data_IF_742822290289
#
_entry.id   IF_742822290289
#
_cell.length_a   1.000
_cell.length_b   1.000
_cell.length_c   1.000
_cell.angle_alpha   90.00
_cell.angle_beta   90.00
_cell.angle_gamma   90.00
#
_symmetry.space_group_name_H-M   'P 1'
#
loop_
_entity.id
_entity.type
_entity.pdbx_description
1 polymer ?
#
# COMPACT_ATOMS: atom_id res chain seq x y z
N UNK A 1 37.67 45.84 -22.81
CA UNK A 1 37.89 45.40 -21.25
C UNK A 1 37.47 43.41 -21.66
N UNK A 2 38.37 42.84 -21.57
CA UNK A 2 38.50 41.78 -21.52
C UNK A 2 37.86 41.13 -19.93
N UNK A 3 36.41 40.74 -19.75
CA UNK A 3 36.42 39.89 -18.33
C UNK A 3 37.21 38.58 -18.29
N UNK A 4 38.18 38.34 -17.98
CA UNK A 4 38.72 37.16 -17.53
C UNK A 4 37.63 36.24 -16.67
N UNK A 5 37.43 35.08 -17.18
CA UNK A 5 36.55 34.03 -16.11
C UNK A 5 37.15 33.67 -14.99
N UNK A 6 36.90 34.06 -14.31
CA UNK A 6 37.57 33.62 -12.92
C UNK A 6 37.52 31.88 -12.68
N UNK A 7 38.51 31.84 -12.71
CA UNK A 7 38.35 29.99 -12.21
C UNK A 7 37.77 29.98 -10.89
N UNK A 8 36.51 29.32 -10.82
CA UNK A 8 36.35 29.04 -10.07
C UNK A 8 36.71 27.46 -9.62
N UNK A 9 38.22 27.23 -8.55
CA UNK A 9 37.77 25.63 -8.28
C UNK A 9 37.13 24.99 -7.80
N UNK A 10 36.82 24.41 -9.20
CA UNK A 10 35.63 22.83 -9.03
C UNK A 10 36.16 22.37 -7.79
N UNK A 11 35.58 22.44 -6.41
CA UNK A 11 36.00 21.19 -5.39
C UNK A 11 35.47 20.21 -5.81
N UNK A 12 36.20 19.05 -6.46
CA UNK A 12 36.32 17.88 -7.27
C UNK A 12 35.79 16.78 -5.80
N UNK A 13 34.59 16.54 -5.59
CA UNK A 13 34.56 15.70 -4.66
C UNK A 13 34.58 14.15 -5.58
N UNK A 14 35.28 12.99 -4.73
CA UNK A 14 35.07 11.67 -5.42
C UNK A 14 33.54 11.41 -5.64
N UNK A 15 33.03 10.85 -6.44
CA UNK A 15 31.94 10.13 -6.43
C UNK A 15 31.20 8.97 -5.58
N UNK A 16 32.22 8.47 -4.65
CA UNK A 16 31.69 8.03 -3.23
C UNK A 16 31.22 8.75 -2.43
N UNK A 17 31.81 10.40 -1.78
CA UNK A 17 31.20 11.19 -1.14
C UNK A 17 29.91 11.86 -1.78
N UNK A 18 29.69 11.80 -3.14
CA UNK A 18 28.40 12.55 -3.19
C UNK A 18 27.41 11.35 -3.23
N UNK A 19 28.08 10.19 -3.36
CA UNK A 19 26.80 8.88 -3.61
C UNK A 19 26.46 8.68 -1.87
N UNK A 20 27.35 8.98 -0.75
CA UNK A 20 27.12 8.90 0.75
C UNK A 20 26.10 10.17 1.43
N UNK A 21 26.51 11.25 0.39
CA UNK A 21 25.42 12.56 0.81
C UNK A 21 24.21 12.01 0.27
N UNK A 22 24.19 11.80 -0.57
CA UNK A 22 23.15 11.48 -1.49
C UNK A 22 22.09 10.40 -0.99
N UNK A 23 22.65 9.49 -0.67
CA UNK A 23 21.47 8.44 0.30
C UNK A 23 21.01 8.79 1.57
N UNK A 24 21.54 9.76 2.03
CA UNK A 24 21.16 10.56 3.22
C UNK A 24 19.94 11.59 3.17
N UNK A 25 19.32 11.65 2.38
CA UNK A 25 18.67 12.59 1.51
C UNK A 25 17.28 11.88 1.06
N UNK A 26 15.92 12.21 1.93
CA UNK A 26 14.96 11.67 1.29
C UNK A 26 14.60 12.32 -0.21
N UNK A 27 13.84 10.90 -0.36
CA UNK A 27 13.36 10.62 -2.26
C UNK A 27 13.01 12.20 -2.59
N UNK A 28 12.00 13.07 -2.19
CA UNK A 28 11.56 14.12 -2.21
C UNK A 28 12.68 15.14 -3.16
N UNK A 29 13.48 15.32 -1.58
CA UNK A 29 14.86 16.17 -2.32
C UNK A 29 15.74 16.13 -3.36
N UNK A 30 15.96 14.30 -3.38
CA UNK A 30 16.81 13.58 -4.70
C UNK A 30 15.92 13.98 -5.62
N UNK A 31 14.55 13.77 -5.43
CA UNK A 31 14.23 14.20 -7.09
C UNK A 31 14.33 15.75 -7.31
N UNK A 32 13.84 16.80 -6.75
CA UNK A 32 14.42 18.20 -6.87
C UNK A 32 16.29 18.27 -7.30
N UNK A 33 17.21 16.89 -6.51
CA UNK A 33 18.49 17.66 -6.78
C UNK A 33 18.63 17.20 -8.02
N UNK A 34 18.09 16.01 -8.46
CA UNK A 34 17.53 15.69 -10.71
C UNK A 34 18.16 16.82 -11.16
N UNK A 35 17.89 17.97 -11.24
CA UNK A 35 17.43 19.34 -11.73
C UNK A 35 19.22 19.97 -11.41
N UNK A 36 19.77 19.59 -10.66
CA UNK A 36 20.73 20.52 -10.28
C UNK A 36 22.09 20.34 -10.83
N UNK A 37 22.25 18.87 -11.33
CA UNK A 37 23.40 18.88 -12.45
C UNK A 37 22.98 17.43 -13.21
N UNK A 38 23.70 17.32 -14.34
CA UNK A 38 24.06 15.63 -14.98
C UNK A 38 24.53 14.84 -14.34
N UNK A 39 25.37 15.04 -13.72
CA UNK A 39 26.36 13.95 -12.91
C UNK A 39 25.26 13.51 -11.49
N UNK A 40 24.34 14.29 -10.95
CA UNK A 40 23.71 14.01 -9.93
C UNK A 40 22.67 13.69 -10.61
N UNK A 41 22.07 13.91 -11.87
CA UNK A 41 21.04 13.09 -12.58
C UNK A 41 21.19 11.62 -12.62
N UNK A 42 22.31 11.38 -13.48
CA UNK A 42 22.53 10.14 -13.66
C UNK A 42 22.85 9.40 -12.43
N UNK A 43 23.18 9.69 -11.05
CA UNK A 43 23.77 9.09 -10.08
C UNK A 43 22.46 8.43 -9.27
N UNK A 44 21.76 9.66 -9.56
CA UNK A 44 20.00 9.54 -8.95
C UNK A 44 19.41 8.58 -9.45
N UNK A 45 19.60 8.65 -10.79
CA UNK A 45 18.65 7.32 -11.78
C UNK A 45 19.07 6.14 -11.71
N UNK A 46 20.52 6.28 -12.08
CA UNK A 46 21.38 4.64 -11.59
C UNK A 46 20.20 3.82 -10.69
N UNK A 47 19.89 2.59 -11.25
CA UNK A 47 19.18 1.73 -10.48
C UNK A 47 19.91 1.34 -9.30
N UNK A 48 21.26 1.14 -9.11
CA UNK A 48 21.93 0.66 -8.13
C UNK A 48 22.48 1.56 -6.91
N UNK A 49 22.14 3.24 -7.59
CA UNK A 49 21.67 3.93 -6.10
C UNK A 49 20.36 4.04 -5.45
N UNK A 50 19.09 3.89 -6.43
CA UNK A 50 17.52 3.63 -5.98
C UNK A 50 17.37 2.59 -5.13
N UNK A 51 18.04 1.27 -5.39
CA UNK A 51 17.85 0.08 -4.36
C UNK A 51 18.80 0.16 -3.31
N UNK A 52 19.95 1.32 -3.21
CA UNK A 52 20.64 1.36 -2.13
C UNK A 52 20.26 2.58 -1.44
N UNK A 53 19.61 2.93 -1.83
CA UNK A 53 18.27 3.84 -1.11
C UNK A 53 17.56 3.89 -0.92
N UNK A 54 16.88 3.11 -0.90
CA UNK A 54 15.37 1.90 -1.05
C UNK A 54 16.33 1.02 0.49
N UNK A 55 17.62 0.16 0.57
CA UNK A 55 17.84 -0.50 1.57
C UNK A 55 18.73 0.31 2.90
N UNK A 56 19.06 1.69 2.65
CA UNK A 56 19.76 1.96 3.06
C UNK A 56 18.62 3.26 4.50
N UNK A 57 17.81 3.82 3.38
CA UNK A 57 16.92 4.62 4.48
C UNK A 57 15.31 3.95 4.67
N UNK A 58 14.68 3.04 4.14
CA UNK A 58 13.94 2.05 4.83
C UNK A 58 14.77 1.77 6.07
N UNK A 59 16.30 1.12 6.54
CA UNK A 59 16.19 0.97 7.72
C UNK A 59 16.91 1.80 8.52
N UNK A 60 17.13 3.16 8.16
CA UNK A 60 17.40 4.07 9.31
C UNK A 60 16.22 4.71 9.62
N UNK A 61 15.46 5.48 9.09
CA UNK A 61 14.49 6.51 9.23
C UNK A 61 12.95 5.79 9.21
N UNK A 62 12.95 4.38 9.93
CA UNK A 62 11.68 3.75 9.92
C UNK A 62 10.13 4.79 10.65
N UNK A 63 10.47 6.01 10.86
CA UNK A 63 9.48 6.74 11.45
C UNK A 63 8.88 8.01 10.50
N UNK A 64 9.26 7.79 9.36
CA UNK A 64 9.22 9.08 8.64
C UNK A 64 8.50 8.77 7.26
N UNK A 65 7.65 7.92 7.68
CA UNK A 65 6.40 7.21 6.73
C UNK A 65 5.21 8.52 6.19
N UNK A 66 4.89 8.53 4.64
CA UNK A 66 3.83 9.08 4.29
C UNK A 66 2.49 8.23 4.11
N UNK A 67 1.29 9.25 4.60
CA UNK A 67 0.64 8.22 4.14
C UNK A 67 -0.28 9.20 2.91
N UNK A 68 -0.31 7.43 1.68
CA UNK A 68 -1.23 8.01 0.83
C UNK A 68 -2.26 7.66 0.42
N UNK A 69 -3.37 8.50 -0.22
CA UNK A 69 -4.56 8.43 0.13
C UNK A 69 -5.34 8.67 -1.36
N UNK A 70 -6.16 7.28 -1.64
CA UNK A 70 -6.42 7.66 -3.45
C UNK A 70 -8.26 7.79 -2.78
N UNK A 71 -8.85 8.79 -3.03
CA UNK A 71 -10.27 9.11 -2.89
C UNK A 71 -11.10 9.59 -4.68
N UNK A 72 -12.02 8.93 -4.68
CA UNK A 72 -13.26 9.07 -5.87
C UNK A 72 -13.81 10.37 -4.95
N UNK A 73 -14.10 11.18 -5.78
CA UNK A 73 -14.69 12.66 -5.58
C UNK A 73 -15.97 12.45 -6.97
N UNK A 74 -17.43 12.61 -6.30
CA UNK A 74 -18.44 13.59 -7.11
C UNK A 74 -18.16 14.77 -6.85
N UNK A 75 -17.92 14.82 -8.31
CA UNK A 75 -17.92 17.09 -8.45
C UNK A 75 -19.72 16.97 -8.87
N UNK A 76 -20.56 17.68 -7.60
CA UNK A 76 -21.49 18.15 -7.91
C UNK A 76 -21.42 19.94 -8.30
N UNK A 77 -21.65 19.45 -9.80
CA UNK A 77 -21.46 21.26 -10.03
C UNK A 77 -23.03 21.21 -10.09
N UNK A 78 -24.09 22.53 -10.08
CA UNK A 78 -25.37 22.61 -10.17
C UNK A 78 -25.90 22.42 -11.92
N UNK A 79 -25.15 22.54 -12.40
CA UNK A 79 -25.49 22.64 -13.80
C UNK A 79 -25.28 21.44 -15.22
N UNK A 80 -24.45 20.34 -14.26
CA UNK A 80 -24.16 19.55 -15.42
C UNK A 80 -25.34 18.02 -15.23
N UNK A 81 -25.89 17.76 -15.72
CA UNK A 81 -26.70 16.70 -16.08
C UNK A 81 -25.93 15.45 -16.01
N UNK A 82 -24.58 15.82 -16.62
CA UNK A 82 -23.75 14.25 -16.44
C UNK A 82 -22.81 14.27 -14.34
N UNK A 83 -23.16 13.64 -14.03
CA UNK A 83 -21.92 13.44 -12.70
C UNK A 83 -20.98 13.31 -12.87
N UNK A 84 -19.97 14.16 -13.45
CA UNK A 84 -18.45 13.73 -13.57
C UNK A 84 -17.79 13.29 -12.43
N UNK A 85 -17.35 11.90 -11.90
CA UNK A 85 -16.52 11.54 -11.16
C UNK A 85 -15.04 12.47 -11.04
N UNK A 86 -14.29 12.76 -10.02
CA UNK A 86 -12.79 13.13 -10.15
C UNK A 86 -12.00 12.22 -9.19
N UNK A 87 -10.74 11.36 -9.59
CA UNK A 87 -9.87 11.00 -8.60
C UNK A 87 -8.85 11.78 -8.38
N UNK A 88 -8.85 12.09 -6.85
CA UNK A 88 -7.61 13.04 -6.35
C UNK A 88 -6.45 11.72 -5.84
N UNK A 89 -5.28 11.89 -5.81
CA UNK A 89 -4.40 10.95 -4.88
C UNK A 89 -4.00 12.47 -3.86
N UNK A 90 -3.96 12.05 -2.54
CA UNK A 90 -3.32 12.60 -1.75
C UNK A 90 -2.02 12.10 -1.09
N UNK A 91 -1.12 12.44 -0.87
CA UNK A 91 -0.25 12.53 0.45
C UNK A 91 -0.47 13.66 1.94
N UNK A 92 -0.34 12.62 2.67
CA UNK A 92 -0.57 13.40 4.19
C UNK A 92 0.75 12.47 4.82
N UNK A 93 1.64 13.60 5.33
CA UNK A 93 2.98 13.45 5.88
C UNK A 93 2.98 14.30 7.60
N UNK A 94 3.25 13.63 8.57
CA UNK A 94 3.61 14.44 10.11
C UNK A 94 4.31 15.60 9.28
N UNK A 95 4.15 16.97 10.28
CA UNK A 95 4.86 18.17 9.92
C UNK A 95 5.54 17.74 11.59
N UNK A 96 7.15 17.65 11.64
CA UNK A 96 7.52 17.97 13.30
C UNK A 96 7.47 19.23 12.91
N UNK A 97 7.07 19.62 13.85
CA UNK A 97 6.79 21.30 15.18
C UNK A 97 8.53 21.42 15.43
N UNK A 98 9.40 22.85 14.74
CA UNK A 98 10.21 23.01 15.50
C UNK A 98 11.15 22.54 16.14
N UNK A 99 12.15 22.00 16.68
CA UNK A 99 12.51 21.00 17.86
C UNK A 99 13.07 22.52 18.81
N UNK A 100 11.98 22.61 19.46
CA UNK A 100 12.43 23.67 20.67
C UNK A 100 11.31 23.08 21.69
N UNK A 101 11.83 23.18 22.46
CA UNK A 101 11.02 22.59 24.06
C UNK A 101 10.43 21.19 24.09
N UNK A 102 11.33 20.08 24.65
CA UNK A 102 10.78 19.20 25.42
C UNK A 102 9.84 19.76 26.70
N UNK A 103 8.92 19.72 26.94
CA UNK A 103 7.83 19.41 27.81
C UNK A 103 6.39 19.78 27.96
N UNK A 104 5.70 19.46 26.53
CA UNK A 104 4.08 19.12 25.93
C UNK A 104 4.02 18.31 25.56
N UNK A 105 3.93 16.75 26.37
CA UNK A 105 2.88 15.88 25.92
C UNK A 105 2.05 17.01 25.04
N UNK A 106 1.72 17.12 24.25
CA UNK A 106 0.48 18.09 23.37
C UNK A 106 0.16 17.44 22.11
N UNK A 107 -0.87 16.38 21.71
CA UNK A 107 -1.14 15.96 20.28
C UNK A 107 -1.18 17.04 19.34
N UNK A 108 0.13 17.52 18.95
CA UNK A 108 -0.20 19.06 17.84
C UNK A 108 0.77 18.46 16.28
N UNK A 109 0.53 16.86 15.68
CA UNK A 109 0.73 16.54 14.97
C UNK A 109 -0.16 17.15 13.79
N UNK A 110 0.27 18.32 13.18
CA UNK A 110 -0.81 18.76 11.87
C UNK A 110 0.13 18.14 10.86
N UNK A 111 -0.75 17.62 10.13
CA UNK A 111 -0.62 17.12 8.78
C UNK A 111 -1.12 17.86 7.47
N UNK A 112 0.47 18.14 6.65
CA UNK A 112 -0.24 18.58 5.26
C UNK A 112 -0.83 17.49 4.36
N UNK A 113 -2.26 17.93 3.71
CA UNK A 113 -2.33 17.24 2.43
C UNK A 113 -1.92 17.44 1.19
N UNK A 114 -1.51 17.11 0.02
CA UNK A 114 -1.06 18.16 -1.57
C UNK A 114 -1.21 16.70 -2.30
N UNK A 115 -2.05 17.55 -3.22
CA UNK A 115 -2.77 16.93 -4.50
C UNK A 115 -1.41 16.39 -5.25
N UNK A 116 -0.90 15.13 -5.80
CA UNK A 116 -0.22 14.71 -6.57
C UNK A 116 -0.97 14.83 -7.79
N UNK A 117 -0.29 15.83 -8.85
CA UNK A 117 -0.84 15.68 -9.73
C UNK A 117 -0.03 17.23 -10.70
N UNK A 118 0.71 17.18 -11.64
CA UNK A 118 0.24 16.26 -12.48
C UNK A 118 0.93 15.06 -13.61
N UNK A 119 2.02 14.87 -12.99
CA UNK A 119 3.20 13.64 -13.07
C UNK A 119 2.80 12.13 -13.20
N UNK A 120 1.65 12.08 -12.83
CA UNK A 120 1.12 10.64 -12.80
C UNK A 120 -0.01 10.37 -14.09
N UNK A 121 0.25 10.32 -15.40
CA UNK A 121 -1.09 10.09 -16.06
C UNK A 121 -1.33 8.52 -15.78
N UNK A 122 -2.28 8.54 -14.99
CA UNK A 122 -3.36 8.06 -14.97
C UNK A 122 -4.42 7.28 -15.93
N UNK A 123 -4.14 5.88 -16.95
CA UNK A 123 -4.94 6.20 -17.98
C UNK A 123 -6.51 6.58 -18.30
N UNK A 124 -7.16 7.60 -19.47
CA UNK A 124 -8.54 8.17 -19.41
C UNK A 124 -9.56 7.33 -19.08
N UNK A 125 -10.04 7.72 -18.92
CA UNK A 125 -11.36 7.40 -17.97
C UNK A 125 -12.33 6.96 -19.56
N UNK A 126 -12.15 5.33 -19.38
CA UNK A 126 -12.37 4.44 -19.89
C UNK A 126 -14.14 3.88 -19.68
N UNK A 127 -14.60 3.78 -17.99
CA UNK A 127 -15.70 3.19 -17.81
C UNK A 127 -15.61 4.10 -16.45
N UNK A 128 -17.29 3.84 -15.70
CA UNK A 128 -18.04 4.65 -14.55
C UNK A 128 -16.96 3.95 -13.19
N UNK A 129 -16.00 3.01 -13.35
CA UNK A 129 -15.59 2.38 -12.04
C UNK A 129 -14.52 2.65 -11.59
N UNK A 130 -14.36 3.02 -9.85
CA UNK A 130 -13.33 4.08 -9.32
C UNK A 130 -11.89 2.95 -9.29
N UNK A 131 -10.55 3.27 -9.56
CA UNK A 131 -9.42 2.55 -8.69
C UNK A 131 -9.23 2.79 -7.36
N UNK A 132 -8.89 1.53 -7.22
CA UNK A 132 -8.61 0.73 -5.86
C UNK A 132 -7.29 0.15 -5.86
N UNK A 133 -6.38 1.00 -4.46
CA UNK A 133 -5.06 0.45 -4.33
C UNK A 133 -5.04 -1.05 -3.51
N UNK A 134 -4.28 -1.86 -4.21
CA UNK A 134 -4.84 -3.10 -3.47
C UNK A 134 -2.74 -3.36 -2.94
N UNK A 135 -2.43 -2.57 -2.70
CA UNK A 135 -0.73 -2.40 -1.54
C UNK A 135 -0.02 -1.45 -1.95
N UNK A 136 0.93 -1.11 -1.26
CA UNK A 136 2.04 -0.48 -1.46
C UNK A 136 3.21 -1.44 -1.13
N UNK A 137 3.93 -1.36 -1.44
CA UNK A 137 5.74 -2.15 -1.67
C UNK A 137 6.66 -1.49 -2.23
N UNK A 138 7.91 -0.67 -0.89
CA UNK A 138 9.16 -0.49 -1.22
C UNK A 138 8.87 0.64 -2.39
N UNK A 139 8.06 1.61 -1.99
CA UNK A 139 7.31 2.92 -2.65
C UNK A 139 7.04 2.80 -3.87
N UNK A 140 6.32 1.45 -4.23
CA UNK A 140 5.41 1.08 -5.55
C UNK A 140 3.78 0.72 -4.89
N UNK A 141 3.13 1.35 -6.00
CA UNK A 141 1.74 1.72 -5.45
C UNK A 141 1.31 0.63 -6.78
N UNK A 142 0.13 -0.33 -6.37
CA UNK A 142 -0.48 -1.72 -7.29
C UNK A 142 -1.58 -0.96 -7.15
N UNK A 143 -2.30 -0.29 -8.25
CA UNK A 143 -3.46 -0.27 -8.33
C UNK A 143 -4.60 -1.09 -9.26
N UNK A 144 -5.19 -0.98 -9.92
CA UNK A 144 -6.42 -1.62 -10.46
C UNK A 144 -7.97 -0.99 -10.16
N UNK A 145 -8.45 -0.87 -11.71
CA UNK A 145 -9.95 -0.35 -11.71
C UNK A 145 -10.74 -2.03 -11.44
N UNK A 146 -11.96 -1.32 -10.38
CA UNK A 146 -13.12 -2.06 -10.02
C UNK A 146 -13.93 -2.47 -10.84
N UNK A 147 -13.43 -3.68 -11.62
CA UNK A 147 -14.31 -4.12 -13.23
C UNK A 147 -13.64 -5.44 -13.09
N UNK A 148 -14.96 -6.26 -14.03
CA UNK A 148 -14.61 -7.50 -14.82
C UNK A 148 -13.47 -7.37 -15.67
N UNK A 149 -13.12 -6.36 -16.32
CA UNK A 149 -11.50 -6.14 -16.91
C UNK A 149 -10.69 -5.20 -16.38
N UNK A 150 -10.12 -5.88 -15.12
CA UNK A 150 -9.27 -5.39 -14.30
C UNK A 150 -7.50 -4.87 -15.29
N UNK A 151 -7.56 -3.57 -15.66
CA UNK A 151 -6.48 -3.37 -15.84
C UNK A 151 -5.46 -2.95 -14.12
N UNK A 152 -4.39 -3.53 -14.48
CA UNK A 152 -3.52 -3.53 -12.88
C UNK A 152 -2.82 -2.53 -13.91
N UNK A 153 -1.93 -1.80 -12.45
CA UNK A 153 -0.94 -0.80 -12.83
C UNK A 153 0.00 -0.56 -11.40
N UNK A 154 1.27 -0.89 -11.90
CA UNK A 154 2.13 -0.46 -10.82
C UNK A 154 2.81 1.05 -11.06
N UNK A 155 2.58 1.90 -10.23
CA UNK A 155 2.89 3.21 -9.67
C UNK A 155 3.97 3.80 -9.18
N UNK A 156 5.07 4.60 -9.50
CA UNK A 156 5.92 5.04 -8.50
C UNK A 156 5.33 6.58 -8.27
N UNK A 157 4.54 6.62 -7.78
CA UNK A 157 4.20 8.58 -7.40
C UNK A 157 5.52 9.54 -7.56
N UNK A 158 6.20 8.97 -6.72
CA UNK A 158 7.46 9.97 -6.29
C UNK A 158 8.46 10.44 -7.16
N UNK A 159 8.20 9.59 -8.43
CA UNK A 159 9.31 9.75 -10.02
C UNK A 159 8.20 10.31 -11.00
N UNK A 160 6.51 10.05 -10.80
CA UNK A 160 5.63 10.30 -11.82
C UNK A 160 6.01 9.01 -12.69
N UNK A 161 6.43 7.89 -12.76
CA UNK A 161 6.21 6.64 -13.20
C UNK A 161 4.48 5.86 -13.11
N UNK A 162 4.45 5.34 -13.76
CA UNK A 162 2.86 4.56 -13.65
C UNK A 162 3.21 3.88 -15.16
N UNK A 163 3.09 1.97 -14.97
CA UNK A 163 3.19 1.13 -15.97
C UNK A 163 1.36 0.68 -15.86
N UNK A 164 1.23 0.68 -16.91
CA UNK A 164 0.45 -0.72 -17.06
C UNK A 164 0.57 -2.03 -17.41
N UNK A 165 0.51 -3.00 -16.37
CA UNK A 165 0.73 -4.04 -16.72
C UNK A 165 0.07 -5.13 -17.83
N UNK A 166 0.09 -5.86 -18.59
CA UNK A 166 -0.33 -6.72 -20.02
C UNK A 166 -1.26 -7.53 -19.40
N UNK A 167 -2.29 -7.43 -20.69
CA UNK A 167 -3.49 -8.28 -19.73
C UNK A 167 -2.82 -9.35 -19.61
N UNK A 168 -3.70 -9.93 -18.84
CA UNK A 168 -3.65 -11.63 -18.82
C UNK A 168 -4.53 -12.19 -19.31
N UNK A 169 -3.96 -13.90 -19.54
CA UNK A 169 -4.69 -14.89 -20.09
C UNK A 169 -6.28 -14.68 -20.14
N UNK A 170 -6.26 -14.42 -18.56
CA UNK A 170 -7.67 -14.66 -18.07
C UNK A 170 -8.74 -13.24 -18.55
N UNK A 171 -8.38 -11.80 -18.95
CA UNK A 171 -8.87 -10.72 -18.78
C UNK A 171 -9.40 -10.91 -20.37
N UNK A 172 -9.39 -11.89 -21.19
CA UNK A 172 -9.98 -12.38 -22.25
C UNK A 172 -11.35 -13.04 -22.46
N UNK A 173 -11.35 -13.51 -20.91
CA UNK A 173 -12.28 -14.99 -20.66
C UNK A 173 -14.30 -13.95 -20.39
N UNK A 174 -14.29 -13.16 -20.00
CA UNK A 174 -15.93 -12.08 -19.83
C UNK A 174 -16.34 -12.76 -18.87
N UNK A 175 -15.69 -13.67 -17.94
CA UNK A 175 -16.86 -13.84 -16.64
C UNK A 175 -16.52 -14.02 -15.68
N UNK A 176 -15.96 -12.79 -14.49
CA UNK A 176 -15.05 -12.57 -13.29
C UNK A 176 -16.46 -12.37 -12.61
N UNK A 177 -16.58 -13.16 -11.33
CA UNK A 177 -17.70 -12.10 -10.58
C UNK A 177 -17.03 -11.11 -9.40
N UNK A 178 -15.61 -11.20 -9.21
CA UNK A 178 -15.21 -10.92 -8.14
C UNK A 178 -13.67 -11.00 -8.27
N UNK A 179 -12.47 -10.44 -8.53
CA UNK A 179 -10.90 -10.52 -8.14
C UNK A 179 -10.11 -9.78 -7.33
N UNK A 180 -9.11 -10.53 -6.24
CA UNK A 180 -8.90 -9.81 -5.35
C UNK A 180 -7.36 -10.00 -5.61
N UNK A 181 -6.70 -8.70 -5.45
CA UNK A 181 -5.10 -9.04 -5.65
C UNK A 181 -4.63 -9.01 -4.85
N UNK A 182 -3.00 -9.30 -4.51
CA UNK A 182 -2.06 -8.79 -3.81
C UNK A 182 -0.87 -8.33 -4.53
N UNK A 183 -0.23 -7.41 -3.64
CA UNK A 183 1.38 -7.12 -4.46
C UNK A 183 2.32 -6.73 -3.31
N UNK A 184 3.25 -7.26 -3.46
CA UNK A 184 4.78 -7.93 -3.00
C UNK A 184 6.09 -7.43 -4.12
N UNK A 185 6.88 -7.78 -3.23
CA UNK A 185 8.31 -7.91 -3.72
C UNK A 185 9.16 -9.17 -2.89
N UNK A 186 9.77 -9.90 -3.77
CA UNK A 186 10.44 -10.90 -3.87
C UNK A 186 11.90 -10.52 -3.38
N UNK A 187 11.98 -10.43 -2.81
CA UNK A 187 13.72 -10.37 -1.83
C UNK A 187 14.96 -11.43 -2.88
N UNK A 188 15.08 -12.45 -3.13
CA UNK A 188 15.06 -13.36 -3.67
C UNK A 188 15.44 -13.33 -5.08
N UNK A 189 14.88 -12.68 -5.69
CA UNK A 189 14.82 -12.87 -7.23
C UNK A 189 14.93 -10.85 -7.53
N UNK A 190 14.99 -10.40 -6.91
CA UNK A 190 15.08 -8.76 -6.75
C UNK A 190 13.70 -8.57 -7.83
N UNK A 191 12.44 -8.85 -7.19
CA UNK A 191 11.37 -8.93 -8.45
C UNK A 191 10.06 -7.93 -7.41
N UNK A 192 9.57 -6.95 -8.22
CA UNK A 192 7.83 -6.89 -8.07
C UNK A 192 7.02 -7.93 -8.70
N UNK A 193 5.86 -8.46 -7.63
CA UNK A 193 5.49 -9.38 -8.08
C UNK A 193 3.61 -9.26 -7.31
N UNK A 194 2.73 -9.25 -8.41
CA UNK A 194 0.75 -9.14 -8.38
C UNK A 194 0.60 -10.59 -8.41
N UNK A 195 -0.27 -11.09 -7.55
CA UNK A 195 -1.22 -11.99 -7.69
C UNK A 195 -2.16 -11.87 -7.84
N UNK A 196 -2.63 -12.11 -8.26
CA UNK A 196 -4.40 -12.31 -9.03
C UNK A 196 -5.44 -13.24 -8.95
N UNK A 197 -5.73 -13.30 -7.89
CA UNK A 197 -6.80 -14.22 -7.04
C UNK A 197 -8.23 -14.58 -8.09
N UNK A 198 -9.09 -15.07 -8.08
CA UNK A 198 -10.41 -15.13 -8.24
C UNK A 198 -11.24 -16.43 -8.67
N UNK A 199 -12.41 -16.23 -9.02
CA UNK A 199 -13.06 -17.21 -9.78
C UNK A 199 -13.93 -17.38 -10.77
N UNK A 200 -13.80 -18.18 -11.29
CA UNK A 200 -14.59 -18.31 -12.71
C UNK A 200 -15.54 -19.38 -12.62
N UNK A 201 -17.10 -19.18 -12.90
CA UNK A 201 -17.91 -20.22 -12.89
C UNK A 201 -19.38 -19.46 -13.69
N UNK A 202 -19.15 -20.56 -14.97
CA UNK A 202 -20.50 -21.22 -15.86
C UNK A 202 -21.04 -22.19 -14.69
N UNK A 203 -22.57 -22.10 -14.40
CA UNK A 203 -23.16 -23.17 -14.33
C UNK A 203 -22.86 -24.01 -13.01
N UNK A 204 -22.69 -23.18 -11.96
CA UNK A 204 -22.54 -24.06 -10.66
C UNK A 204 -20.61 -24.37 -10.27
N UNK A 205 -19.75 -24.86 -11.14
CA UNK A 205 -18.66 -25.33 -11.24
C UNK A 205 -17.94 -24.03 -11.05
N UNK A 206 -17.98 -23.61 -9.49
CA UNK A 206 -17.10 -22.56 -8.62
C UNK A 206 -15.21 -22.79 -8.91
N UNK A 207 -14.11 -22.82 -9.80
CA UNK A 207 -12.94 -22.87 -10.03
C UNK A 207 -12.17 -21.54 -9.19
N UNK A 208 -11.53 -21.54 -8.22
CA UNK A 208 -10.78 -20.73 -7.86
C UNK A 208 -9.61 -21.11 -8.52
N UNK A 209 -8.66 -19.92 -9.40
CA UNK A 209 -7.80 -19.83 -9.92
C UNK A 209 -6.72 -18.41 -9.72
N UNK A 210 -5.48 -19.13 -9.51
CA UNK A 210 -4.39 -17.77 -8.90
C UNK A 210 -3.30 -17.64 -10.56
N UNK A 211 -2.97 -16.44 -10.40
CA UNK A 211 -1.83 -16.04 -11.79
C UNK A 211 -1.03 -14.72 -10.82
N UNK A 212 0.21 -15.06 -11.05
CA UNK A 212 1.45 -14.49 -11.07
C UNK A 212 2.36 -13.34 -11.70
N UNK A 213 1.75 -12.21 -11.90
CA UNK A 213 2.37 -11.50 -12.20
C UNK A 213 4.38 -10.62 -12.23
N UNK A 214 5.30 -11.17 -12.81
CA UNK A 214 6.67 -11.16 -12.79
C UNK A 214 7.38 -9.84 -13.25
N UNK A 215 7.53 -8.82 -13.00
CA UNK A 215 7.87 -7.16 -13.56
C UNK A 215 8.82 -7.82 -14.29
N UNK A 216 10.24 -8.53 -13.76
CA UNK A 216 11.41 -8.89 -14.28
C UNK A 216 10.94 -9.69 -15.97
N UNK A 217 9.97 -10.12 -15.99
CA UNK A 217 9.26 -10.89 -16.73
C UNK A 217 8.41 -10.27 -17.95
N UNK A 218 7.80 -9.38 -17.12
CA UNK A 218 6.90 -8.61 -17.67
C UNK A 218 5.78 -9.84 -18.52
N UNK A 219 5.33 -10.72 -17.64
CA UNK A 219 4.74 -12.17 -17.89
C UNK A 219 3.92 -12.52 -16.45
N UNK A 220 2.12 -12.74 -17.36
CA UNK A 220 1.44 -13.35 -16.39
C UNK A 220 1.79 -14.95 -16.32
N UNK A 221 1.79 -15.58 -15.40
CA UNK A 221 2.13 -17.20 -15.24
C UNK A 221 0.91 -17.67 -14.39
N UNK A 222 -0.09 -18.58 -14.82
CA UNK A 222 -1.06 -19.39 -14.09
C UNK A 222 0.02 -20.06 -12.96
N UNK A 223 -0.87 -20.38 -11.97
CA UNK A 223 -0.59 -20.97 -10.59
C UNK A 223 -1.26 -22.63 -10.86
N UNK A 224 -0.74 -23.44 -10.67
CA UNK A 224 -1.60 -25.16 -10.52
C UNK A 224 -1.58 -25.47 -9.21
N UNK A 225 -2.20 -24.08 -8.46
CA UNK A 225 -2.57 -24.46 -7.07
C UNK A 225 -4.28 -23.83 -7.16
N UNK A 226 -4.66 -25.02 -6.27
CA UNK A 226 -6.93 -25.20 -6.25
C UNK A 226 -7.06 -24.51 -4.82
N UNK A 227 -6.59 -22.82 -5.23
CA UNK A 227 -7.02 -21.89 -3.89
C UNK A 227 -8.10 -22.02 -3.17
N UNK A 228 -9.25 -22.94 -4.32
CA UNK A 228 -10.72 -22.91 -3.72
C UNK A 228 -10.57 -24.14 -2.79
N UNK A 229 -9.60 -25.13 -2.60
CA UNK A 229 -9.20 -26.08 -1.73
C UNK A 229 -8.97 -25.56 -0.56
N UNK A 230 -8.33 -24.33 -0.20
CA UNK A 230 -8.01 -23.51 1.09
C UNK A 230 -9.11 -22.61 1.41
N UNK A 231 -10.00 -22.18 0.69
CA UNK A 231 -10.81 -21.32 0.90
C UNK A 231 -12.22 -20.92 0.05
N UNK A 232 -13.16 -20.80 0.72
CA UNK A 232 -14.40 -20.61 0.15
C UNK A 232 -14.81 -19.12 -0.20
N UNK A 233 -14.29 -18.54 0.64
CA UNK A 233 -14.29 -17.14 -0.20
C UNK A 233 -13.46 -16.10 0.52
N UNK A 234 -13.25 -15.67 -0.21
CA UNK A 234 -11.91 -13.91 0.23
C UNK A 234 -12.68 -12.82 0.84
N UNK A 235 -12.44 -11.99 1.73
CA UNK A 235 -12.95 -10.82 1.83
C UNK A 235 -12.67 -9.77 0.88
N UNK A 236 -13.23 -8.81 -0.17
CA UNK A 236 -13.10 -7.82 -0.49
C UNK A 236 -11.77 -7.12 -0.81
N UNK A 237 -11.50 -6.60 0.62
CA UNK A 237 -9.85 -6.45 0.98
C UNK A 237 -9.46 -6.43 0.16
N UNK A 238 -7.85 -5.91 0.24
CA UNK A 238 -6.87 -6.10 -1.19
C UNK A 238 -5.75 -6.85 -0.17
N UNK A 239 -4.90 -7.69 -0.60
CA UNK A 239 -4.14 -8.37 0.07
C UNK A 239 -2.83 -7.48 0.92
N UNK A 240 -2.14 -8.05 2.17
CA UNK A 240 -1.54 -7.28 2.80
C UNK A 240 -0.02 -7.83 2.79
N UNK A 241 0.63 -6.91 2.34
CA UNK A 241 2.27 -7.19 2.36
C UNK A 241 3.08 -7.00 3.29
N UNK A 242 3.55 -8.35 3.80
CA UNK A 242 4.26 -8.15 4.89
C UNK A 242 5.29 -9.48 4.91
N UNK A 243 6.73 -9.20 5.07
CA UNK A 243 8.07 -9.78 5.42
C UNK A 243 8.02 -10.70 4.46
N UNK A 244 7.94 -10.53 3.22
CA UNK A 244 8.18 -10.92 2.03
C UNK A 244 6.79 -11.98 1.50
N UNK A 245 5.79 -11.66 2.50
CA UNK A 245 4.18 -12.50 1.96
C UNK A 245 3.45 -11.61 1.71
N UNK A 246 2.18 -12.15 1.08
CA UNK A 246 0.83 -11.20 0.97
C UNK A 246 -0.28 -12.00 1.99
N UNK A 247 -1.07 -11.24 2.77
CA UNK A 247 -2.05 -11.89 3.57
C UNK A 247 -3.58 -11.78 3.04
N UNK A 248 -4.40 -12.14 3.28
CA UNK A 248 -5.56 -12.08 2.60
C UNK A 248 -7.21 -12.86 3.84
N UNK A 249 -7.95 -11.83 4.59
CA UNK A 249 -8.77 -12.49 5.26
C UNK A 249 -10.03 -13.33 4.15
N UNK A 250 -10.21 -14.36 4.71
CA UNK A 250 -11.48 -15.16 3.75
C UNK A 250 -12.13 -16.18 4.90
N UNK A 251 -13.18 -16.90 4.26
CA UNK A 251 -13.51 -18.21 4.73
C UNK A 251 -12.85 -19.78 4.18
N UNK A 252 -12.57 -20.01 5.48
CA UNK A 252 -12.37 -21.95 4.78
C UNK A 252 -13.81 -22.83 5.41
N UNK A 253 -13.75 -23.71 4.49
CA UNK A 253 -15.22 -24.29 4.32
C UNK A 253 -15.15 -25.15 5.87
N UNK A 254 -14.06 -25.64 6.45
CA UNK A 254 -13.96 -26.83 7.71
C UNK A 254 -13.31 -25.71 9.13
N UNK A 255 -12.43 -24.71 8.84
CA UNK A 255 -11.85 -24.12 9.88
C UNK A 255 -13.20 -22.97 10.34
N UNK A 256 -13.77 -22.28 9.55
CA UNK A 256 -14.44 -20.99 9.47
C UNK A 256 -13.40 -19.94 8.76
N UNK A 257 -13.18 -18.62 9.65
CA UNK A 257 -12.67 -17.44 9.48
C UNK A 257 -11.11 -17.85 9.62
N UNK A 258 -10.33 -17.53 8.20
CA UNK A 258 -8.51 -17.92 7.72
C UNK A 258 -8.29 -16.84 7.13
N UNK A 259 -7.21 -16.92 7.79
CA UNK A 259 -5.97 -15.83 7.03
C UNK A 259 -5.07 -16.47 5.78
N UNK A 260 -5.46 -16.39 4.57
CA UNK A 260 -4.38 -16.74 3.61
C UNK A 260 -3.27 -16.00 3.54
N UNK A 261 -2.14 -16.84 3.08
CA UNK A 261 -0.96 -16.59 3.02
C UNK A 261 -0.54 -17.03 1.88
N UNK A 262 0.34 -16.49 0.92
CA UNK A 262 1.04 -16.46 -0.41
C UNK A 262 2.71 -15.95 -0.18
N UNK A 263 3.36 -16.88 -0.05
CA UNK A 263 4.47 -16.33 0.30
C UNK A 263 5.49 -16.34 -1.47
N UNK A 264 6.10 -15.06 -1.71
CA UNK A 264 6.66 -14.42 -3.13
C UNK A 264 7.64 -14.83 -3.49
N UNK A 265 8.58 -15.49 -2.24
CA UNK A 265 9.94 -16.46 -2.34
C UNK A 265 9.66 -17.51 -2.91
N UNK A 266 8.48 -18.50 -2.40
CA UNK A 266 8.08 -19.89 -2.91
C UNK A 266 7.42 -19.59 -3.54
N UNK A 267 6.27 -19.00 -3.78
CA UNK A 267 5.19 -18.81 -4.20
C UNK A 267 3.97 -19.87 -4.49
N UNK A 268 4.08 -20.03 -2.54
CA UNK A 268 3.21 -21.49 -2.08
C UNK A 268 2.05 -20.76 -1.26
N UNK A 269 0.85 -20.99 -1.23
CA UNK A 269 -0.15 -20.96 -0.97
C UNK A 269 -0.16 -21.65 1.01
N UNK A 270 -0.58 -21.21 2.00
CA UNK A 270 -0.79 -21.23 3.55
C UNK A 270 -1.96 -20.91 4.05
N UNK A 271 -2.40 -21.78 5.01
CA UNK A 271 -3.47 -20.74 5.65
C UNK A 271 -2.46 -20.27 7.34
N UNK A 272 -3.15 -19.42 7.66
CA UNK A 272 -2.78 -19.07 8.91
C UNK A 272 -4.05 -18.46 10.07
N UNK A 273 -3.85 -19.40 11.34
CA UNK A 273 -5.38 -19.21 12.02
C UNK A 273 -5.34 -17.38 12.41
N UNK A 274 -6.38 -17.00 12.49
CA UNK A 274 -6.77 -15.80 13.27
C UNK A 274 -6.68 -15.92 14.83
N UNK A 275 -6.77 -14.84 15.61
CA UNK A 275 -6.63 -15.31 16.70
C UNK A 275 -8.00 -15.30 17.90
N UNK A 276 -8.94 -15.80 16.70
CA UNK A 276 -10.32 -15.82 17.02
C UNK A 276 -10.93 -17.51 16.40
N UNK A 277 -10.26 -18.70 17.52
CA UNK A 277 -10.06 -19.86 16.88
C UNK A 277 -12.01 -20.37 16.65
N UNK A 278 -12.96 -19.84 16.78
CA UNK A 278 -14.47 -20.22 16.63
C UNK A 278 -15.59 -18.83 16.22
N UNK A 279 -16.54 -19.10 15.40
CA UNK A 279 -16.94 -18.67 14.69
C UNK A 279 -17.79 -17.72 15.89
N UNK A 280 -17.02 -16.28 15.67
CA UNK A 280 -17.82 -15.27 16.74
C UNK A 280 -18.45 -14.58 15.50
N UNK A 281 -19.71 -14.36 16.09
CA UNK A 281 -20.93 -14.01 15.01
C UNK A 281 -20.91 -11.92 14.97
N UNK A 282 -19.88 -11.52 16.26
CA UNK A 282 -19.79 -10.40 16.78
C UNK A 282 -18.75 -9.43 15.82
N UNK A 283 -17.99 -10.14 15.15
CA UNK A 283 -17.20 -9.40 14.12
C UNK A 283 -17.88 -9.42 13.13
N UNK A 284 -18.08 -7.86 12.58
CA UNK A 284 -18.75 -7.70 11.11
C UNK A 284 -17.30 -7.86 9.71
N UNK A 285 -15.98 -7.32 10.47
CA UNK A 285 -15.10 -7.67 8.99
C UNK A 285 -14.01 -7.86 10.10
N UNK A 286 -13.07 -8.63 9.37
CA UNK A 286 -11.33 -8.64 9.78
C UNK A 286 -10.53 -8.28 8.69
N UNK A 287 -9.95 -7.36 8.74
CA UNK A 287 -8.79 -6.81 7.68
C UNK A 287 -7.20 -6.65 8.44
N UNK A 288 -6.45 -7.82 7.64
CA UNK A 288 -4.80 -7.84 7.40
C UNK A 288 -4.65 -6.20 7.36
N UNK A 289 -3.65 -5.91 8.58
CA UNK A 289 -2.92 -5.37 8.50
C UNK A 289 -1.25 -5.21 9.21
N UNK A 290 -0.38 -3.93 8.69
CA UNK A 290 0.85 -3.81 9.28
C UNK A 290 0.93 -3.14 10.40
N UNK A 291 0.93 -3.30 11.44
CA UNK A 291 0.59 -2.37 12.75
C UNK A 291 2.21 -2.64 13.75
N UNK A 292 2.78 -1.22 14.13
CA UNK A 292 3.94 -1.77 14.82
C UNK A 292 5.15 -2.66 14.35
N UNK A 293 5.33 -2.06 13.10
CA UNK A 293 6.38 -3.35 12.12
C UNK A 293 5.75 -5.06 12.16
N UNK A 294 4.45 -5.32 12.82
CA UNK A 294 4.65 -6.60 12.91
C UNK A 294 2.54 -6.94 12.08
N UNK A 295 2.41 -8.20 11.66
CA UNK A 295 1.17 -8.58 11.01
C UNK A 295 0.40 -8.38 11.80
N UNK A 296 -0.77 -7.58 11.75
CA UNK A 296 -1.90 -7.27 12.59
C UNK A 296 -3.12 -7.67 11.95
N UNK A 297 -4.11 -7.99 12.53
CA UNK A 297 -5.90 -8.02 12.44
C UNK A 297 -7.01 -7.02 13.00
N UNK A 298 -7.12 -6.37 12.17
CA UNK A 298 -8.09 -5.31 12.80
C UNK A 298 -9.55 -6.08 12.72
N UNK A 299 -10.21 -6.06 14.09
CA UNK A 299 -11.35 -6.68 13.90
C UNK A 299 -12.42 -5.61 14.29
N UNK A 300 -13.48 -5.62 13.31
CA UNK A 300 -14.47 -4.31 13.55
C UNK A 300 -15.68 -5.62 13.91
N UNK A 301 -16.18 -4.57 15.39
CA UNK A 301 -17.33 -5.14 15.79
C UNK A 301 -18.72 -4.71 15.66
N UNK A 302 -20.25 -5.37 15.91
CA UNK A 302 -21.25 -4.44 16.28
C UNK A 302 -21.08 -3.26 17.06
N UNK A 303 -22.05 -2.18 17.16
CA UNK A 303 -21.85 -0.87 17.77
C UNK A 303 -20.02 -0.19 17.64
N UNK A 304 -19.49 -0.47 16.83
CA UNK A 304 -18.12 0.34 16.80
C UNK A 304 -17.09 -0.20 17.31
N UNK A 305 -16.93 -1.50 18.43
CA UNK A 305 -15.87 -2.19 18.91
C UNK A 305 -14.75 -2.56 18.14
N UNK A 306 -13.81 -2.02 18.05
CA UNK A 306 -13.02 -2.02 17.30
C UNK A 306 -11.60 -3.17 18.09
N UNK A 307 -10.91 -4.05 17.79
CA UNK A 307 -10.34 -4.71 18.46
C UNK A 307 -8.40 -4.93 17.25
N UNK A 308 -7.43 -4.51 18.01
CA UNK A 308 -6.21 -4.76 16.83
C UNK A 308 -5.82 -6.31 17.40
N UNK A 309 -5.16 -6.93 17.16
CA UNK A 309 -4.39 -8.35 17.37
C UNK A 309 -3.08 -8.17 16.48
N UNK A 310 -1.89 -8.34 17.33
CA UNK A 310 -0.77 -8.34 16.73
C UNK A 310 -0.41 -9.86 16.87
N UNK A 311 0.79 -10.32 15.85
CA UNK A 311 1.19 -11.71 15.34
C UNK A 311 2.32 -11.51 15.72
N UNK A 312 2.56 -12.82 17.21
CA UNK A 312 4.11 -12.12 17.65
C UNK A 312 4.44 -13.60 17.01
N UNK A 313 6.28 -13.29 16.68
CA UNK A 313 6.48 -14.60 15.97
C UNK A 313 7.68 -14.81 17.03
N UNK A 314 7.65 -16.17 17.68
CA UNK A 314 9.17 -16.76 18.27
C UNK A 314 9.64 -17.24 18.45
N UNK A 315 10.91 -17.55 18.34
CA UNK A 315 11.84 -18.92 17.90
C UNK A 315 12.11 -19.20 19.14
N UNK A 316 11.68 -20.69 18.89
CA UNK A 316 11.99 -21.55 19.71
C UNK A 316 13.66 -22.33 19.61
N UNK A 317 13.77 -22.74 20.56
CA UNK A 317 15.21 -23.15 21.05
C UNK A 317 15.68 -24.35 19.84
N UNK A 318 14.79 -24.80 19.26
CA UNK A 318 15.01 -25.64 17.95
C UNK A 318 15.16 -25.13 16.16
N UNK A 319 15.24 -23.61 16.71
CA UNK A 319 15.38 -22.97 15.36
C UNK A 319 13.85 -22.93 14.52
N UNK A 320 12.85 -23.28 14.91
CA UNK A 320 11.59 -23.34 14.67
C UNK A 320 10.58 -21.96 15.13
N UNK A 321 10.02 -21.26 13.91
CA UNK A 321 9.24 -20.16 14.58
C UNK A 321 8.04 -20.27 14.96
N UNK A 322 7.27 -20.29 15.89
CA UNK A 322 5.79 -20.20 16.15
C UNK A 322 5.12 -18.85 16.08
N UNK A 323 4.26 -18.96 15.88
CA UNK A 323 3.30 -17.55 15.61
C UNK A 323 2.33 -17.95 16.52
N UNK A 324 1.85 -16.80 17.28
CA UNK A 324 0.88 -16.56 18.02
C UNK A 324 0.04 -15.02 18.30
N UNK A 325 -0.97 -15.12 18.75
CA UNK A 325 -1.11 -13.60 18.61
C UNK A 325 -2.23 -12.92 19.82
N UNK A 326 -1.51 -11.51 20.00
CA UNK A 326 -1.59 -10.75 21.42
C UNK A 326 -2.77 -9.85 20.45
N UNK A 327 -3.46 -9.48 21.73
CA UNK A 327 -4.60 -8.22 21.83
C UNK A 327 -3.54 -6.98 22.14
N UNK A 328 -2.93 -5.93 21.15
CA UNK A 328 -3.06 -5.13 21.65
C UNK A 328 -3.86 -3.77 21.77
N UNK A 329 -4.72 -3.43 21.37
CA UNK A 329 -5.83 -2.68 22.03
C UNK A 329 -7.97 -2.88 21.50
N UNK A 330 -8.20 -2.55 22.25
CA UNK A 330 -9.54 -2.14 22.43
C UNK A 330 -10.08 -1.02 22.11
N UNK A 331 -10.48 -0.33 21.21
CA UNK A 331 -11.01 0.71 20.78
C UNK A 331 -12.99 0.87 20.96
N UNK A 332 -13.74 2.03 21.26
CA UNK A 332 -14.99 1.90 21.00
C UNK A 332 -15.11 3.51 20.14
N UNK A 333 -15.69 3.04 19.05
CA UNK A 333 -15.90 3.82 17.40
C UNK A 333 -17.32 4.59 18.61
N UNK A 334 -17.45 5.98 18.00
CA UNK A 334 -18.23 6.69 18.50
C UNK A 334 -19.56 6.19 17.93
N UNK A 335 -20.93 6.41 17.92
CA UNK A 335 -21.69 6.02 17.58
C UNK A 335 -21.89 6.63 16.01
N UNK A 336 -21.83 8.05 16.03
CA UNK A 336 -21.63 8.60 14.59
C UNK A 336 -20.95 7.78 13.01
N UNK A 337 -20.25 6.86 13.49
CA UNK A 337 -19.25 5.90 13.13
C UNK A 337 -19.63 4.90 12.98
N UNK A 338 -20.90 4.18 12.57
CA UNK A 338 -21.43 2.96 12.65
C UNK A 338 -21.12 2.39 11.27
N UNK A 339 -20.28 1.12 10.69
CA UNK A 339 -19.62 0.83 10.20
C UNK A 339 -18.27 1.40 9.63
N UNK A 340 -17.27 1.74 10.62
CA UNK A 340 -15.83 2.63 10.21
C UNK A 340 -15.17 1.44 8.81
N UNK A 341 -15.05 1.78 7.58
CA UNK A 341 -14.03 0.81 7.34
C UNK A 341 -12.36 1.25 7.31
N UNK A 342 -11.45 0.69 8.06
CA UNK A 342 -10.47 1.05 8.20
C UNK A 342 -9.33 0.99 7.17
N UNK A 343 -8.97 1.96 6.87
CA UNK A 343 -8.28 2.41 5.63
C UNK A 343 -6.80 1.84 5.35
N UNK A 344 -5.90 2.37 6.34
CA UNK A 344 -4.65 1.57 6.46
C UNK A 344 -4.25 1.63 8.07
N UNK A 345 -2.99 1.25 8.54
CA UNK A 345 -2.12 1.75 9.64
C UNK A 345 -1.38 2.77 9.21
N UNK A 346 -0.99 3.78 9.61
CA UNK A 346 -0.06 4.63 9.45
C UNK A 346 1.40 4.95 10.69
N UNK A 347 2.43 5.74 10.22
CA UNK A 347 3.27 5.84 11.30
C UNK A 347 3.42 4.89 12.85
N UNK A 348 3.09 3.51 12.41
CA UNK A 348 3.07 2.05 13.25
C UNK A 348 2.46 1.90 14.19
N UNK A 349 1.05 3.04 14.56
CA UNK A 349 0.28 2.85 15.73
C UNK A 349 -1.01 3.57 15.23
N UNK A 350 -0.71 4.61 14.14
CA UNK A 350 -1.90 5.43 14.00
C UNK A 350 -2.76 4.53 13.00
N UNK A 351 -4.10 4.77 13.29
CA UNK A 351 -5.32 3.87 12.51
C UNK A 351 -5.64 4.72 11.63
N UNK A 352 -5.78 4.85 10.41
CA UNK A 352 -6.58 5.56 9.67
C UNK A 352 -8.17 4.91 9.17
N UNK A 353 -8.97 5.40 9.54
CA UNK A 353 -10.71 4.93 9.86
C UNK A 353 -11.42 6.24 8.88
N UNK A 354 -11.88 5.69 7.77
CA UNK A 354 -12.88 5.68 7.15
C UNK A 354 -14.54 6.40 7.90
N UNK A 355 -14.81 7.63 8.05
CA UNK A 355 -16.60 7.62 8.28
C UNK A 355 -17.30 7.09 7.29
N UNK A 356 -19.03 6.88 8.09
CA UNK A 356 -19.11 5.63 7.22
C UNK A 356 -20.10 6.94 6.21
N UNK A 357 -19.96 8.36 6.38
CA UNK A 357 -20.89 9.54 4.88
C UNK A 357 -19.36 9.56 4.01
N UNK A 358 -17.91 8.97 4.48
CA UNK A 358 -16.90 9.42 3.47
C UNK A 358 -16.72 11.19 3.68
N UNK A 359 -17.02 11.45 4.22
CA UNK A 359 -16.41 12.73 4.70
C UNK A 359 -15.58 13.12 5.23
N UNK A 360 -15.09 12.09 6.33
CA UNK A 360 -13.95 12.48 7.13
C UNK A 360 -13.32 11.23 7.29
N UNK A 361 -12.06 11.44 7.60
CA UNK A 361 -11.05 10.24 8.26
C UNK A 361 -10.75 10.50 9.82
N UNK A 362 -10.51 9.64 10.14
CA UNK A 362 -10.47 9.96 11.51
C UNK A 362 -8.72 9.21 12.08
N UNK A 363 -8.43 9.58 12.71
CA UNK A 363 -6.71 9.00 12.81
C UNK A 363 -7.21 8.56 14.73
N UNK A 364 -6.77 7.24 14.91
CA UNK A 364 -6.63 6.93 16.41
C UNK A 364 -5.25 6.50 16.56
N UNK A 365 -4.71 6.73 17.45
CA UNK A 365 -3.42 6.11 17.49
C UNK A 365 -3.63 5.42 19.04
N UNK A 366 -2.70 4.06 18.89
CA UNK A 366 -2.28 2.91 19.64
C UNK A 366 -1.64 2.89 20.56
N UNK A 367 -2.05 3.73 21.50
CA UNK A 367 -1.29 4.03 23.05
C UNK A 367 -2.34 3.42 24.41
N UNK A 368 -1.83 2.82 25.09
CA UNK A 368 -1.82 1.80 26.39
C UNK A 368 -2.98 2.45 26.63
N UNK A 369 -4.52 2.15 26.24
CA UNK A 369 -5.57 2.62 26.70
C UNK A 369 -5.92 3.70 26.85
N UNK A 370 -5.52 4.80 25.94
CA UNK A 370 -5.53 6.31 25.72
C UNK A 370 -6.03 6.15 24.74
N UNK A 371 -7.52 6.58 24.36
CA UNK A 371 -7.81 6.58 22.85
C UNK A 371 -7.70 8.59 22.41
N UNK A 372 -6.20 8.94 21.71
CA UNK A 372 -6.47 10.28 21.39
C UNK A 372 -7.50 9.97 20.10
N UNK A 373 -8.66 10.80 19.92
CA UNK A 373 -9.08 10.53 18.41
C UNK A 373 -9.05 11.66 17.90
N UNK A 374 -8.43 11.94 16.79
CA UNK A 374 -9.11 13.74 16.16
C UNK A 374 -9.70 13.28 15.04
N UNK A 375 -10.67 13.98 15.01
CA UNK A 375 -11.72 13.97 13.77
C UNK A 375 -10.70 15.20 12.56
N UNK A 376 -10.26 14.33 11.41
CA UNK A 376 -10.15 15.20 10.29
C UNK A 376 -11.22 15.84 9.32
N UNK A 377 -12.02 16.79 9.60
CA UNK A 377 -12.33 16.98 8.38
C UNK A 377 -11.99 17.37 7.03
N UNK A 378 -12.53 16.18 6.15
CA UNK A 378 -11.90 16.48 4.79
C UNK A 378 -12.92 17.22 3.90
N UNK A 379 -13.31 18.65 3.35
CA UNK A 379 -14.35 19.09 3.04
C UNK A 379 -14.40 18.83 1.47
N UNK A 380 -13.83 17.56 1.38
CA UNK A 380 -13.67 17.15 0.05
C UNK A 380 -15.12 16.40 -0.70
N UNK A 381 -16.04 16.80 -0.29
CA UNK A 381 -17.41 16.21 -0.48
C UNK A 381 -17.90 14.91 -0.09
N UNK A 382 -18.65 14.68 -1.07
CA UNK A 382 -19.09 12.64 -0.79
C UNK A 382 -18.07 11.93 -1.61
N UNK A 383 -17.44 11.55 -0.45
CA UNK A 383 -16.50 9.98 -1.09
C UNK A 383 -17.09 8.77 -1.09
N UNK A 384 -17.53 8.34 -2.25
CA UNK A 384 -17.98 6.70 -2.54
C UNK A 384 -17.01 5.94 -2.10
N UNK A 385 -15.73 6.21 -2.79
CA UNK A 385 -14.50 5.34 -2.69
C UNK A 385 -13.33 5.81 -2.32
N UNK A 386 -13.12 5.65 -0.99
CA UNK A 386 -12.07 6.38 -0.06
C UNK A 386 -10.73 4.97 0.52
N UNK A 387 -9.73 5.04 -0.38
CA UNK A 387 -8.78 3.97 -0.27
C UNK A 387 -7.55 4.41 0.65
N UNK A 388 -6.73 4.32 1.37
CA UNK A 388 -5.09 4.48 1.93
C UNK A 388 -4.05 3.11 1.82
N UNK A 389 -3.02 3.59 2.26
CA UNK A 389 -2.28 2.85 2.35
C UNK A 389 -0.84 3.80 2.88
N UNK A 390 -0.30 3.29 3.93
CA UNK A 390 0.88 3.83 3.96
C UNK A 390 2.17 3.56 2.93
N UNK A 391 2.79 4.79 3.06
CA UNK A 391 3.80 4.51 1.47
C UNK A 391 4.92 5.43 2.07
N UNK A 392 6.02 4.79 1.58
CA UNK A 392 7.02 5.49 1.84
C UNK A 392 7.90 5.79 0.47
N UNK A 393 8.43 6.82 -0.40
CA UNK A 393 8.72 7.76 -1.63
C UNK A 393 10.11 6.80 -1.67
N UNK A 394 9.92 6.31 -3.21
CA UNK A 394 11.17 5.50 -3.83
C UNK A 394 11.58 6.30 -5.08
N UNK A 395 13.03 5.97 -5.29
CA UNK A 395 13.70 6.42 -6.59
C UNK A 395 13.34 5.10 -7.52
N UNK A 396 13.13 4.17 -7.24
CA UNK A 396 13.02 2.84 -8.06
C UNK A 396 12.38 2.91 -9.30
N UNK A 397 12.66 2.90 -10.58
CA UNK A 397 12.29 3.47 -11.82
C UNK A 397 11.51 2.16 -12.14
N UNK A 398 10.50 1.67 -12.48
CA UNK A 398 9.31 0.53 -13.14
C UNK A 398 10.34 0.95 -14.78
N UNK A 399 10.28 1.53 -15.55
CA UNK A 399 10.36 1.63 -16.65
C UNK A 399 12.17 1.23 -16.87
N UNK A 400 13.21 1.45 -16.11
CA UNK A 400 14.26 1.06 -16.02
C UNK A 400 14.35 -0.31 -15.50
N UNK A 401 13.71 -0.76 -14.78
CA UNK A 401 13.57 -2.32 -14.41
C UNK A 401 13.15 -3.48 -16.52
N UNK A 402 12.52 -2.07 -16.64
CA UNK A 402 11.64 -3.04 -18.22
C UNK A 402 12.46 -3.40 -19.28
N UNK A 403 13.39 -2.01 -19.01
CA UNK A 403 14.46 -1.74 -20.15
C UNK A 403 15.27 -3.42 -19.91
N UNK A 404 15.86 -3.38 -19.52
CA UNK A 404 16.86 -4.70 -18.62
C UNK A 404 16.50 -5.92 -19.15
N UNK A 405 15.06 -5.96 -19.44
CA UNK A 405 14.80 -7.05 -20.22
C UNK A 405 14.13 -7.32 -21.60
N UNK A 406 14.79 -6.19 -21.96
CA UNK A 406 14.50 -5.91 -23.41
C UNK A 406 13.15 -5.02 -24.19
N UNK A 407 12.41 -4.72 -23.22
CA UNK A 407 10.98 -3.80 -23.05
C UNK A 407 11.60 -2.33 -22.95
N UNK A 408 10.92 -1.48 -23.94
CA UNK A 408 11.51 -0.02 -24.41
C UNK A 408 13.18 0.32 -25.51
#
# INVERSE_FOLDING_TARGET
>A
MKLRRSITEEIYFPEEIWRRILLNLPTEILVRFSCVSKKWRDLIRDPSFGNAHVSYYIQQKRHNNAAFLLGRFRSCSFFDEYKRFHELLLTAKSEEGDQGNYDTIGNNFNFRFSVLSPGLDLPPYEFQQPYKIYGSCNGILCISKSSSRCHVYLCNPAIGECLRLPASYWDMGGFWDKSVLGFGFDVRTNDYKVIRLGRVGRNGSNRAYAEIYRLNTNCWTKLKVKVGSLMDSLAPAGGVFFNGSCYWSGNCKYIGAAILKFDFSTEIFSLVLPPYSKRTWNWISATPSVVSDSLALVLEGRLGLCEVWVMMVQKEEDGKESSSWSKKCSLRLRPELRFPAMLTCWNHDWLLLRSRCGRKIRCCFLEDGSTAQKDWGFDIGYTDDLCAVAFQPTLVSLKEKLKRIGLF
#
